data_IF_231506711103
#
_entry.id   IF_231506711103
#
_cell.length_a   1.000
_cell.length_b   1.000
_cell.length_c   1.000
_cell.angle_alpha   90.00
_cell.angle_beta   90.00
_cell.angle_gamma   90.00
#
_symmetry.space_group_name_H-M   'P 1'
#
loop_
_entity.id
_entity.type
_entity.pdbx_description
1 polymer ?
#
# COMPACT_ATOMS: atom_id res chain seq x y z
N UNK A 1 -16.00 -17.35 -2.46
CA UNK A 1 -14.63 -17.31 -2.54
C UNK A 1 -14.28 -16.12 -4.01
N UNK A 2 -15.12 -15.04 -4.77
CA UNK A 2 -14.98 -14.94 -5.99
C UNK A 2 -14.99 -13.02 -5.78
N UNK A 3 -15.15 -13.01 -4.96
CA UNK A 3 -15.28 -10.82 -4.87
C UNK A 3 -13.53 -10.05 -4.71
N UNK A 4 -13.07 -11.35 -3.69
CA UNK A 4 -10.94 -10.69 -3.51
C UNK A 4 -10.73 -10.98 -4.75
N UNK A 5 -10.92 -12.22 -5.43
CA UNK A 5 -9.85 -12.40 -6.59
C UNK A 5 -10.07 -11.52 -7.91
N UNK A 6 -11.17 -10.76 -7.95
CA UNK A 6 -12.02 -9.86 -9.09
C UNK A 6 -11.39 -8.28 -8.34
N UNK A 7 -11.36 -8.04 -7.11
CA UNK A 7 -10.52 -6.81 -6.79
C UNK A 7 -9.01 -6.89 -7.10
N UNK A 8 -8.73 -8.05 -7.07
CA UNK A 8 -7.27 -8.16 -6.99
C UNK A 8 -6.94 -7.88 -8.70
N UNK A 9 -7.22 -8.30 -9.40
CA UNK A 9 -6.80 -8.30 -10.95
C UNK A 9 -7.40 -7.24 -11.30
N UNK A 10 -8.07 -6.28 -10.84
CA UNK A 10 -8.84 -5.21 -10.88
C UNK A 10 -7.35 -3.98 -10.70
N UNK A 11 -7.07 -4.36 -9.31
CA UNK A 11 -6.03 -2.92 -9.05
C UNK A 11 -4.69 -3.28 -9.97
N UNK A 12 -4.10 -4.44 -10.14
CA UNK A 12 -2.97 -4.67 -10.99
C UNK A 12 -3.23 -4.28 -12.31
N UNK A 13 -3.98 -4.11 -12.96
CA UNK A 13 -4.14 -3.55 -14.19
C UNK A 13 -4.34 -2.37 -14.94
N UNK A 14 -5.01 -1.36 -13.77
CA UNK A 14 -5.53 -0.34 -13.11
C UNK A 14 -3.96 0.51 -13.13
N UNK A 15 -2.64 -0.61 -11.89
CA UNK A 15 -1.87 -0.31 -11.79
C UNK A 15 -0.29 -0.05 -12.61
N UNK A 16 -0.72 -1.05 -13.66
CA UNK A 16 0.33 -1.39 -15.42
C UNK A 16 0.13 0.04 -16.19
N UNK A 17 -1.69 0.42 -16.33
CA UNK A 17 -2.23 1.01 -17.27
C UNK A 17 -2.16 2.32 -16.58
N UNK A 18 -1.47 2.83 -15.09
CA UNK A 18 -1.08 3.97 -14.88
C UNK A 18 0.08 4.66 -15.05
N UNK A 19 0.35 5.29 -16.56
CA UNK A 19 1.52 5.23 -17.10
C UNK A 19 2.77 6.65 -16.30
N UNK A 20 2.01 7.68 -16.13
CA UNK A 20 2.22 8.70 -15.36
C UNK A 20 2.42 8.67 -14.52
N UNK A 21 2.15 7.29 -13.26
CA UNK A 21 2.06 6.90 -12.08
C UNK A 21 1.05 7.67 -11.28
N UNK A 22 0.33 7.79 -11.59
CA UNK A 22 -0.69 8.77 -10.65
C UNK A 22 -1.94 8.53 -9.94
N UNK A 23 -1.88 7.43 -9.75
CA UNK A 23 -3.05 6.28 -9.79
C UNK A 23 -1.70 5.83 -8.18
N UNK A 24 -0.20 5.60 -8.60
CA UNK A 24 0.36 5.15 -7.34
C UNK A 24 0.40 6.49 -6.66
N UNK A 25 1.24 7.25 -6.93
CA UNK A 25 1.06 8.74 -6.01
C UNK A 25 -0.38 8.51 -5.04
N UNK A 26 -1.71 8.95 -6.15
CA UNK A 26 -2.68 8.80 -4.84
C UNK A 26 -2.99 7.53 -4.06
N UNK A 27 -2.59 6.45 -4.24
CA UNK A 27 -2.32 5.23 -2.99
C UNK A 27 -1.30 5.91 -2.27
N UNK A 28 -0.02 5.67 -2.71
CA UNK A 28 1.06 6.50 -1.96
C UNK A 28 0.86 7.53 -0.60
N UNK A 29 -0.22 8.27 -1.07
CA UNK A 29 -0.62 9.54 -0.32
C UNK A 29 -1.47 8.86 0.95
N UNK A 30 -2.94 8.60 0.14
CA UNK A 30 -4.30 7.61 1.25
C UNK A 30 -3.36 6.83 2.16
N UNK A 31 -2.50 5.87 2.04
CA UNK A 31 -1.65 4.70 2.76
C UNK A 31 -0.99 5.36 3.94
N UNK A 32 -0.42 6.61 3.37
CA UNK A 32 0.99 7.57 4.68
C UNK A 32 -0.31 7.99 5.47
N UNK A 33 -1.57 8.62 5.40
CA UNK A 33 -2.76 9.39 5.53
C UNK A 33 -3.42 8.33 6.59
N UNK A 34 -3.17 7.15 6.56
CA UNK A 34 -3.58 6.27 7.36
C UNK A 34 -2.93 5.79 8.59
N UNK A 35 -1.91 5.65 7.59
CA UNK A 35 -0.36 5.20 8.93
C UNK A 35 -0.32 6.16 9.96
N UNK A 36 -0.19 7.26 9.78
CA UNK A 36 -0.31 8.53 10.27
C UNK A 36 -1.29 8.39 11.37
N UNK A 37 -2.97 8.18 10.73
CA UNK A 37 -3.90 7.98 11.66
C UNK A 37 -4.36 6.90 12.75
N UNK A 38 -3.12 5.74 12.44
CA UNK A 38 -3.37 4.43 13.18
C UNK A 38 -2.04 5.22 14.54
N UNK A 39 -1.47 5.46 14.10
CA UNK A 39 -0.22 5.89 14.56
C UNK A 39 -0.47 7.06 15.58
N UNK A 40 -1.29 8.01 15.07
CA UNK A 40 -1.34 8.94 16.48
C UNK A 40 -2.97 8.42 17.30
N UNK A 41 -3.58 7.18 17.04
CA UNK A 41 -4.72 6.52 17.97
C UNK A 41 -3.67 5.16 18.77
N UNK A 42 -2.93 4.84 18.03
CA UNK A 42 -1.84 3.94 19.33
C UNK A 42 -1.25 4.49 20.12
N UNK A 43 -0.66 6.15 19.91
CA UNK A 43 -0.13 7.00 21.37
C UNK A 43 -1.16 7.00 22.21
N UNK A 44 -2.46 7.11 22.01
CA UNK A 44 -3.58 7.59 22.76
C UNK A 44 -4.53 5.87 23.42
N UNK A 45 -4.10 5.33 23.69
CA UNK A 45 -4.72 3.48 23.66
C UNK A 45 -3.88 3.15 25.34
N UNK A 46 -4.71 3.14 26.59
CA UNK A 46 -4.50 2.50 27.54
C UNK A 46 -5.43 0.47 27.30
N UNK A 47 -6.03 0.78 25.99
CA UNK A 47 -6.67 -0.81 26.16
C UNK A 47 -5.26 -1.76 24.75
N UNK A 48 -5.17 -2.80 25.79
CA UNK A 48 -4.41 -3.89 24.68
C UNK A 48 -4.81 -4.60 23.61
N UNK A 49 -6.10 -4.87 23.39
CA UNK A 49 -6.96 -5.72 22.25
C UNK A 49 -7.08 -4.25 21.07
N UNK A 50 -7.70 -3.30 21.20
CA UNK A 50 -7.39 -2.29 20.38
C UNK A 50 -5.74 -1.97 19.88
N UNK A 51 -5.03 -1.60 20.91
CA UNK A 51 -3.47 -1.81 20.72
C UNK A 51 -3.10 -2.68 19.30
N UNK A 52 -3.23 -4.05 19.72
CA UNK A 52 -2.79 -4.87 18.81
C UNK A 52 -3.42 -5.23 17.44
N UNK A 53 -5.12 -5.03 17.58
CA UNK A 53 -5.83 -4.56 16.47
C UNK A 53 -4.88 -3.65 15.42
N UNK A 54 -4.79 -2.37 16.05
CA UNK A 54 -3.96 -0.57 15.24
C UNK A 54 -2.36 -1.60 14.87
N UNK A 55 -2.16 -2.58 16.12
CA UNK A 55 -0.67 -2.82 15.01
C UNK A 55 -0.82 -4.12 13.94
N UNK A 56 -2.18 -4.42 13.51
CA UNK A 56 -2.16 -5.38 12.65
C UNK A 56 -1.97 -4.37 11.52
N UNK A 57 -3.34 -3.14 11.56
CA UNK A 57 -3.39 -2.95 10.52
C UNK A 57 -2.23 -1.98 10.46
N UNK A 58 -1.55 -1.34 11.36
CA UNK A 58 -0.11 -0.66 10.46
C UNK A 58 0.49 -1.25 9.70
N UNK A 59 0.78 -2.74 10.43
CA UNK A 59 1.51 -3.70 9.69
C UNK A 59 1.66 -4.01 8.14
N UNK A 60 0.04 -4.21 7.73
CA UNK A 60 -1.04 -4.29 6.91
C UNK A 60 -0.67 -2.69 6.00
N UNK A 61 -0.98 -1.58 6.17
CA UNK A 61 -0.52 -0.86 5.67
C UNK A 61 1.17 -0.01 5.19
N UNK A 62 1.74 -0.76 6.42
CA UNK A 62 3.73 -1.05 6.29
C UNK A 62 4.02 -1.84 4.91
N UNK A 63 3.27 -2.95 4.93
CA UNK A 63 3.59 -3.75 4.01
C UNK A 63 3.18 -3.19 2.32
N UNK A 64 2.10 -2.65 2.24
CA UNK A 64 1.21 -2.23 0.97
C UNK A 64 2.11 -1.37 0.70
N UNK A 65 3.00 -0.03 1.75
CA UNK A 65 3.82 0.91 1.10
C UNK A 65 4.73 -0.06 0.59
N UNK A 66 5.49 -0.49 1.22
CA UNK A 66 6.58 -1.25 0.57
C UNK A 66 6.43 -2.12 -0.78
N UNK A 67 5.33 -2.65 -1.02
CA UNK A 67 4.76 -2.64 -2.31
C UNK A 67 5.38 -1.78 -3.33
N UNK A 68 4.12 -0.86 -2.99
CA UNK A 68 3.78 0.48 -3.92
C UNK A 68 4.92 1.35 -4.21
N UNK A 69 5.39 1.87 -3.08
CA UNK A 69 7.14 2.85 -3.51
C UNK A 69 7.98 2.39 -4.23
N UNK A 70 8.15 1.39 -4.77
CA UNK A 70 9.09 0.74 -5.77
C UNK A 70 8.39 1.06 -6.73
N UNK A 71 7.20 0.87 -7.63
CA UNK A 71 6.23 1.35 -8.36
C UNK A 71 6.04 3.00 -9.08
N UNK A 72 6.41 3.49 -7.78
CA UNK A 72 6.60 4.88 -8.26
C UNK A 72 7.53 5.54 -8.20
N UNK A 73 8.65 4.94 -8.22
CA UNK A 73 10.26 5.91 -9.68
C UNK A 73 9.73 5.22 -10.37
N UNK A 74 9.90 5.92 -11.49
CA UNK A 74 9.72 5.06 -13.29
C UNK A 74 10.97 4.72 -13.51
N UNK A 75 11.81 5.18 -12.73
CA UNK A 75 13.62 4.50 -13.20
C UNK A 75 14.14 3.27 -12.41
N UNK A 76 13.29 2.52 -11.90
CA UNK A 76 12.96 1.00 -11.11
C UNK A 76 11.82 0.40 -12.11
N UNK A 77 11.47 0.67 -13.15
CA UNK A 77 11.04 0.21 -13.81
C UNK A 77 11.35 -0.86 -14.92
N UNK A 78 12.42 -0.39 -15.52
CA UNK A 78 13.83 -1.01 -16.01
C UNK A 78 14.36 -2.15 -15.80
N UNK A 79 14.52 -2.37 -14.55
CA UNK A 79 15.18 -3.33 -14.06
C UNK A 79 15.10 -4.78 -14.02
N UNK A 80 13.47 -5.06 -14.66
CA UNK A 80 13.06 -6.16 -15.31
C UNK A 80 13.09 -6.81 -16.43
N UNK A 81 13.85 -5.78 -17.04
CA UNK A 81 14.10 -5.83 -18.94
C UNK A 81 15.52 -6.78 -19.17
N UNK A 82 16.06 -6.73 -18.71
CA UNK A 82 17.43 -7.56 -18.69
C UNK A 82 17.61 -8.77 -18.23
N UNK A 83 17.20 -9.68 -17.99
CA UNK A 83 17.55 -11.26 -18.32
C UNK A 83 17.24 -12.08 -18.92
N UNK A 84 17.64 -11.50 -20.79
CA UNK A 84 18.24 -12.23 -21.68
C UNK A 84 19.72 -11.87 -22.36
#
# INVERSE_FOLDING_TARGET
MMANEEIQMDLLDALRADADGELVRKLLIQLREIEQRLQRRSRQLNDRDTYLKLKAASQAVASALNVLEPLADPRRRDVSGSLL
#
